data_IF_124390048174
#
_entry.id   IF_124390048174
#
_cell.length_a   1.000
_cell.length_b   1.000
_cell.length_c   1.000
_cell.angle_alpha   90.00
_cell.angle_beta   90.00
_cell.angle_gamma   90.00
#
_symmetry.space_group_name_H-M   'P 1'
#
loop_
_entity.id
_entity.type
_entity.pdbx_description
1 polymer ?
#
# COMPACT_ATOMS: atom_id res chain seq x y z
N UNK A 1 19.67 8.15 -19.82
CA UNK A 1 19.08 7.52 -18.61
C UNK A 1 18.09 8.27 -17.76
N UNK A 2 16.66 8.18 -17.95
CA UNK A 2 15.64 8.57 -17.43
C UNK A 2 15.94 8.52 -15.95
N UNK A 3 16.53 9.57 -14.97
CA UNK A 3 16.67 9.44 -13.63
C UNK A 3 15.43 9.18 -12.88
N UNK A 4 15.98 8.27 -11.80
CA UNK A 4 14.69 7.91 -11.03
C UNK A 4 14.34 8.65 -9.85
N UNK A 5 13.46 9.60 -9.92
CA UNK A 5 13.24 10.99 -9.15
C UNK A 5 11.84 11.09 -9.18
N UNK A 6 11.27 11.60 -7.62
CA UNK A 6 9.84 11.95 -8.20
C UNK A 6 9.76 13.35 -8.64
N UNK A 7 8.57 13.86 -8.86
CA UNK A 7 8.44 15.28 -9.52
C UNK A 7 7.95 16.06 -8.40
N UNK A 8 7.93 15.46 -6.75
CA UNK A 8 7.74 16.28 -6.09
C UNK A 8 8.25 15.60 -4.73
N UNK A 9 8.80 16.01 -3.55
CA UNK A 9 8.81 15.38 -2.09
C UNK A 9 8.80 16.25 -1.16
N UNK A 10 7.50 15.64 -0.37
CA UNK A 10 6.95 16.47 0.82
C UNK A 10 7.64 15.88 2.28
N UNK A 11 8.26 16.15 3.50
CA UNK A 11 8.47 16.20 4.64
C UNK A 11 7.10 16.48 5.29
N UNK A 12 6.80 15.32 6.32
CA UNK A 12 5.36 15.95 7.10
C UNK A 12 6.32 15.45 8.39
N UNK A 13 6.14 16.18 9.43
CA UNK A 13 6.74 15.96 11.15
C UNK A 13 5.30 15.08 11.76
N UNK A 14 5.80 14.12 12.20
CA UNK A 14 4.67 13.68 12.85
C UNK A 14 4.94 13.89 14.74
N UNK A 15 4.55 14.72 15.13
CA UNK A 15 4.46 14.94 16.54
C UNK A 15 6.13 15.36 17.39
N UNK A 16 6.96 15.99 16.36
CA UNK A 16 8.34 15.78 16.34
C UNK A 16 8.83 14.54 17.12
N UNK A 17 8.40 13.32 16.62
CA UNK A 17 8.87 11.65 17.08
C UNK A 17 9.45 11.07 15.35
N UNK A 18 9.38 11.68 14.48
CA UNK A 18 9.51 10.99 12.99
C UNK A 18 9.10 12.30 11.84
N UNK A 19 10.02 11.89 11.09
CA UNK A 19 9.58 13.06 9.50
C UNK A 19 9.46 11.45 8.82
N UNK A 20 8.20 11.99 8.39
CA UNK A 20 7.78 11.05 7.02
C UNK A 20 7.76 11.74 5.85
N UNK A 21 8.45 10.72 4.77
CA UNK A 21 8.93 11.25 3.39
C UNK A 21 7.47 10.98 2.54
N UNK A 22 7.03 12.08 1.35
CA UNK A 22 6.72 11.61 0.43
C UNK A 22 7.20 11.78 -0.61
N UNK A 23 7.19 10.85 -0.99
CA UNK A 23 7.74 11.10 -3.15
C UNK A 23 6.06 10.65 -4.27
N UNK A 24 6.32 11.97 -5.03
CA UNK A 24 4.90 12.29 -5.34
C UNK A 24 5.46 11.83 -7.00
N UNK A 25 4.48 11.25 -7.69
CA UNK A 25 4.24 11.16 -9.32
C UNK A 25 2.93 12.01 -10.00
N UNK A 26 3.12 12.68 -10.44
CA UNK A 26 2.11 13.58 -10.38
C UNK A 26 0.88 13.21 -11.65
N UNK A 27 0.30 13.19 -11.77
CA UNK A 27 -1.18 12.24 -12.19
C UNK A 27 -2.42 12.78 -12.13
N UNK A 28 -3.61 11.94 -12.70
CA UNK A 28 -5.12 12.27 -12.34
C UNK A 28 -5.24 11.81 -10.61
N UNK A 29 -6.79 11.93 -10.53
CA UNK A 29 -7.54 12.17 -9.54
C UNK A 29 -7.46 10.43 -8.79
N UNK A 30 -6.62 9.46 -9.42
CA UNK A 30 -6.94 8.30 -8.70
C UNK A 30 -5.37 8.55 -8.77
N UNK A 31 -5.32 7.55 -6.88
CA UNK A 31 -3.97 8.29 -6.31
C UNK A 31 -3.68 6.94 -5.51
N UNK A 32 -2.90 6.20 -6.06
CA UNK A 32 -1.98 5.06 -5.64
C UNK A 32 -1.19 5.45 -4.77
N UNK A 33 -1.51 5.20 -3.54
CA UNK A 33 -0.73 5.41 -1.69
C UNK A 33 0.22 3.94 -2.24
N UNK A 34 1.22 4.22 -2.06
CA UNK A 34 2.42 2.89 -0.97
C UNK A 34 2.77 3.43 -0.30
N UNK A 35 2.51 2.59 1.09
CA UNK A 35 2.86 2.52 2.07
C UNK A 35 4.12 1.63 2.35
N UNK A 36 5.44 1.72 2.97
CA UNK A 36 6.86 1.03 2.54
C UNK A 36 6.32 0.21 3.94
N UNK A 37 6.92 -0.89 3.97
CA UNK A 37 7.42 -1.50 5.31
C UNK A 37 7.88 -1.10 6.18
N UNK A 38 8.11 -1.77 7.42
CA UNK A 38 8.95 -0.57 8.59
C UNK A 38 10.44 -0.38 8.89
N UNK A 39 10.77 1.03 9.04
CA UNK A 39 11.89 1.62 8.72
C UNK A 39 12.09 1.58 6.99
N UNK A 40 11.12 1.43 6.27
CA UNK A 40 11.32 1.75 4.87
C UNK A 40 11.61 2.68 4.41
N UNK A 41 11.63 3.22 2.95
CA UNK A 41 12.43 4.37 2.43
C UNK A 41 11.10 4.33 1.54
N UNK A 42 10.75 5.68 1.14
CA UNK A 42 9.77 5.87 -0.01
C UNK A 42 9.93 5.45 -1.15
N UNK A 43 11.50 4.98 -1.57
CA UNK A 43 11.83 4.58 -2.67
C UNK A 43 11.69 2.91 -2.79
N UNK A 44 11.83 2.26 -1.48
CA UNK A 44 11.78 0.84 -1.44
C UNK A 44 13.16 0.83 -1.44
N UNK A 45 13.19 -1.22 -1.24
CA UNK A 45 14.39 -1.76 -1.71
C UNK A 45 14.83 -1.44 -2.97
N UNK A 46 16.22 -1.28 -3.90
CA UNK A 46 16.28 -1.14 -5.14
C UNK A 46 15.63 -0.13 -6.02
N UNK A 47 14.90 0.67 -5.42
CA UNK A 47 14.32 1.57 -5.69
C UNK A 47 12.76 1.18 -6.62
N UNK A 48 12.09 0.04 -5.79
CA UNK A 48 11.29 -1.24 -6.25
C UNK A 48 9.77 -0.13 -6.51
N UNK A 49 9.67 0.84 -5.56
CA UNK A 49 8.37 1.36 -5.70
C UNK A 49 8.18 3.03 -6.31
N UNK A 50 9.03 3.91 -6.79
CA UNK A 50 9.67 5.00 -7.66
C UNK A 50 9.63 4.13 -9.02
N UNK A 51 10.18 2.55 -9.74
CA UNK A 51 10.07 2.16 -10.54
C UNK A 51 8.41 1.59 -10.76
N UNK A 52 8.18 1.44 -9.85
CA UNK A 52 6.51 0.75 -9.98
C UNK A 52 5.76 1.91 -10.50
N UNK A 53 6.14 3.04 -9.38
CA UNK A 53 5.46 4.71 -9.44
C UNK A 53 5.46 5.32 -10.73
N UNK A 54 6.24 5.53 -11.10
CA UNK A 54 6.72 5.44 -12.94
C UNK A 54 6.18 4.72 -13.84
N UNK A 55 5.74 3.72 -13.56
CA UNK A 55 4.97 2.81 -14.30
C UNK A 55 3.57 2.69 -14.47
N UNK A 56 3.01 2.73 -13.23
CA UNK A 56 1.45 2.97 -12.89
C UNK A 56 1.16 4.33 -13.57
N UNK A 57 1.81 5.49 -13.41
CA UNK A 57 1.63 6.73 -13.83
C UNK A 57 1.66 6.61 -15.23
N UNK A 58 2.74 5.91 -16.02
CA UNK A 58 2.85 6.11 -17.60
C UNK A 58 1.74 5.74 -17.87
N UNK A 59 1.30 4.06 -17.56
CA UNK A 59 0.33 3.60 -18.09
C UNK A 59 -1.02 4.15 -17.62
N UNK A 60 -1.26 3.96 -16.49
CA UNK A 60 -2.91 5.10 -16.13
C UNK A 60 -3.05 6.73 -15.73
N UNK A 61 -2.22 7.09 -15.96
CA UNK A 61 -1.82 8.80 -15.72
C UNK A 61 -2.26 8.65 -14.42
N UNK A 62 -2.42 7.83 -13.22
CA UNK A 62 -2.69 8.19 -11.99
C UNK A 62 -1.66 9.09 -10.88
N UNK A 63 -1.92 9.75 -10.28
CA UNK A 63 -0.75 9.91 -9.30
C UNK A 63 -0.19 8.59 -8.28
N UNK A 64 0.91 8.67 -7.88
CA UNK A 64 1.28 7.59 -7.33
C UNK A 64 1.94 8.24 -6.08
N UNK A 65 1.86 8.17 -4.84
CA UNK A 65 2.57 8.84 -3.25
C UNK A 65 3.32 7.63 -2.65
N UNK A 66 4.03 7.71 -2.44
CA UNK A 66 5.18 6.42 -2.14
C UNK A 66 5.55 7.11 -0.71
N UNK A 67 5.11 6.34 0.33
CA UNK A 67 5.48 6.74 1.53
C UNK A 67 6.57 6.35 2.70
N UNK A 68 7.56 6.78 3.05
CA UNK A 68 8.31 5.71 4.11
C UNK A 68 7.88 5.84 4.90
N UNK A 69 8.01 5.01 5.94
CA UNK A 69 7.35 4.34 7.32
C UNK A 69 8.64 4.23 8.55
N UNK A 70 8.86 5.31 8.95
CA UNK A 70 9.89 5.19 10.32
C UNK A 70 8.55 4.57 11.38
N UNK A 71 9.29 4.35 12.68
CA UNK A 71 8.56 3.27 13.34
C UNK A 71 7.47 4.85 14.03
N UNK A 72 6.15 4.29 14.39
CA UNK A 72 5.73 5.73 15.20
C UNK A 72 4.85 4.61 16.13
N UNK A 73 4.10 5.21 16.91
CA UNK A 73 3.24 4.38 17.67
C UNK A 73 1.70 4.71 17.26
N UNK A 74 1.72 5.86 16.57
CA UNK A 74 0.29 6.78 16.61
C UNK A 74 -0.47 6.01 15.49
N UNK A 75 -1.76 6.30 14.71
CA UNK A 75 -1.98 5.87 13.21
C UNK A 75 -1.53 6.50 12.23
N UNK A 76 -0.81 5.96 11.31
CA UNK A 76 0.31 6.82 10.21
C UNK A 76 -0.32 6.87 9.18
N UNK A 77 -1.69 6.70 9.05
CA UNK A 77 -2.65 7.00 8.10
C UNK A 77 -3.07 8.55 8.12
N UNK A 78 -2.98 9.04 9.44
CA UNK A 78 -3.55 10.25 9.29
C UNK A 78 -2.61 11.43 8.79
N UNK A 79 -0.99 11.40 8.94
CA UNK A 79 -0.59 12.24 8.42
C UNK A 79 -0.59 11.86 6.93
N UNK A 80 -0.50 11.10 6.23
CA UNK A 80 -0.67 10.61 4.97
C UNK A 80 -1.83 11.34 4.20
N UNK A 81 -2.98 11.00 5.15
CA UNK A 81 -4.21 11.77 4.47
C UNK A 81 -4.18 13.07 4.42
N UNK A 82 -3.70 13.82 5.44
CA UNK A 82 -3.35 14.91 5.03
C UNK A 82 -2.43 15.44 4.00
N UNK A 83 -1.19 14.79 4.12
CA UNK A 83 -0.20 15.12 2.85
C UNK A 83 -1.43 14.60 1.13
N UNK A 84 -2.05 13.76 1.51
CA UNK A 84 -3.05 13.23 -0.09
C UNK A 84 -4.13 14.27 -0.08
N UNK A 85 -4.55 14.50 0.68
CA UNK A 85 -5.96 16.01 1.30
C UNK A 85 -5.58 17.25 0.27
N UNK A 86 -4.43 17.44 0.83
CA UNK A 86 -3.52 18.71 0.55
C UNK A 86 -3.30 18.45 -1.03
N UNK A 87 -2.74 17.29 -1.36
CA UNK A 87 -2.21 17.85 -2.93
C UNK A 87 -3.74 17.15 -3.97
N UNK A 88 -4.40 16.72 -3.58
CA UNK A 88 -5.91 16.30 -4.04
C UNK A 88 -6.92 17.67 -4.27
N UNK A 89 -6.56 18.62 -3.57
CA UNK A 89 -7.40 19.83 -3.19
C UNK A 89 -7.87 20.51 -4.45
N UNK A 90 -6.87 20.25 -5.51
CA UNK A 90 -6.54 20.72 -7.11
C UNK A 90 -8.10 19.90 -7.89
N UNK A 91 -8.58 18.66 -7.20
CA UNK A 91 -9.52 17.93 -7.68
C UNK A 91 -10.87 17.61 -7.24
N UNK A 92 -12.13 18.23 -7.80
CA UNK A 92 -13.11 17.86 -7.16
C UNK A 92 -13.72 16.59 -7.00
N UNK A 93 -13.12 15.77 -7.39
CA UNK A 93 -12.96 14.30 -6.55
C UNK A 93 -12.04 13.52 -6.77
N UNK A 94 -11.67 12.54 -5.72
CA UNK A 94 -10.60 11.56 -5.73
C UNK A 94 -10.84 10.09 -5.49
N UNK A 95 -9.87 9.50 -5.26
CA UNK A 95 -9.92 7.95 -4.68
C UNK A 95 -8.61 7.38 -5.00
N UNK A 96 -8.07 6.72 -3.75
CA UNK A 96 -7.21 6.13 -3.35
C UNK A 96 -7.35 4.50 -3.31
N UNK A 97 -6.19 4.02 -3.81
CA UNK A 97 -6.01 2.80 -4.02
C UNK A 97 -4.39 2.04 -3.11
N UNK A 98 -5.03 2.09 -2.20
CA UNK A 98 -3.65 1.56 -1.55
C UNK A 98 -2.91 0.37 -1.21
N UNK A 99 -1.93 0.39 -1.42
CA UNK A 99 -0.77 -0.52 -1.55
C UNK A 99 0.31 -0.54 -0.58
N UNK A 100 -0.12 -1.53 0.67
CA UNK A 100 1.06 -1.91 1.82
C UNK A 100 2.07 -3.16 1.62
N UNK A 101 2.92 -2.68 1.89
CA UNK A 101 4.11 -3.71 2.06
C UNK A 101 4.57 -4.42 3.52
N UNK A 102 4.69 -5.38 3.66
CA UNK A 102 5.30 -5.74 4.92
C UNK A 102 4.14 -5.20 6.25
N UNK A 103 5.06 -4.42 7.19
CA UNK A 103 4.23 -3.55 8.09
C UNK A 103 2.98 -2.32 7.27
N UNK A 104 3.43 -1.85 6.21
CA UNK A 104 2.88 -0.74 5.73
C UNK A 104 0.94 -1.58 4.74
N UNK A 105 1.81 -2.99 4.99
CA UNK A 105 0.15 -4.21 4.85
C UNK A 105 -0.86 -4.09 5.93
N UNK A 106 -0.02 -4.46 6.96
CA UNK A 106 -0.50 -4.83 8.42
C UNK A 106 -1.36 -3.03 8.62
N UNK A 107 -0.79 -1.74 8.59
CA UNK A 107 -1.00 -0.34 9.06
C UNK A 107 -2.62 0.02 7.67
N UNK A 108 -2.72 -0.63 6.60
CA UNK A 108 -4.01 -1.13 6.05
C UNK A 108 -4.86 -1.71 6.14
N UNK A 109 -4.55 -3.17 6.79
CA UNK A 109 -5.56 -3.68 7.42
C UNK A 109 -6.08 -3.37 8.95
N UNK A 110 -5.67 -2.66 9.73
CA UNK A 110 -5.35 -2.12 10.96
C UNK A 110 -6.77 -0.83 10.65
N UNK A 111 -5.56 0.04 9.62
CA UNK A 111 -6.56 1.60 9.55
C UNK A 111 -7.16 1.76 7.94
N UNK A 112 -7.14 1.07 7.52
CA UNK A 112 -7.50 1.72 6.08
C UNK A 112 -9.08 1.46 5.84
N UNK A 113 -10.05 0.82 6.65
CA UNK A 113 -11.49 1.05 6.83
C UNK A 113 -11.56 2.53 7.46
N UNK A 114 -11.13 3.37 7.63
CA UNK A 114 -11.30 4.76 8.69
C UNK A 114 -10.81 5.68 7.22
N UNK A 115 -10.74 5.28 6.61
CA UNK A 115 -11.29 6.49 5.09
C UNK A 115 -11.74 6.18 3.73
N UNK A 116 -12.99 6.35 4.13
CA UNK A 116 -14.11 6.58 3.18
C UNK A 116 -13.08 6.55 1.47
N UNK A 117 -12.00 7.44 1.43
CA UNK A 117 -11.53 7.43 -0.13
C UNK A 117 -10.83 6.52 -0.36
N UNK A 118 -10.23 4.83 0.48
CA UNK A 118 -9.52 4.25 0.38
C UNK A 118 -10.92 3.22 -0.38
N UNK A 119 -10.97 2.82 -1.95
CA UNK A 119 -12.07 1.74 -2.55
C UNK A 119 -10.98 0.66 -2.76
N UNK A 120 -9.63 0.36 -2.95
CA UNK A 120 -9.26 -0.51 -2.85
C UNK A 120 -7.86 -0.80 -2.15
N UNK A 121 -7.60 -2.02 -1.73
CA UNK A 121 -6.14 -2.09 -0.97
C UNK A 121 -5.98 -3.33 -1.60
N UNK A 122 -4.19 -3.80 -1.32
CA UNK A 122 -3.05 -4.82 -1.93
C UNK A 122 -2.57 -5.11 -0.89
N UNK A 123 -2.46 -5.35 0.02
CA UNK A 123 -1.70 -5.77 1.28
C UNK A 123 -1.23 -6.94 0.93
N UNK A 124 0.91 -6.46 0.80
CA UNK A 124 1.44 -7.20 0.42
C UNK A 124 2.12 -8.18 1.53
N UNK A 125 3.05 -9.27 2.09
CA UNK A 125 2.86 -9.64 2.62
C UNK A 125 3.30 -9.16 4.77
N UNK A 126 1.86 -8.96 4.45
CA UNK A 126 1.61 -8.87 6.01
C UNK A 126 2.40 -9.26 7.07
N UNK A 127 2.75 -8.75 8.03
CA UNK A 127 3.79 -9.28 9.25
C UNK A 127 2.43 -10.19 10.04
N UNK A 128 3.32 -10.67 11.67
CA UNK A 128 2.47 -11.20 12.68
C UNK A 128 1.85 -9.67 13.02
N UNK A 129 0.81 -10.05 13.39
CA UNK A 129 -0.68 -9.52 13.93
C UNK A 129 -0.65 -9.22 15.68
N UNK A 130 -0.85 -8.14 16.19
CA UNK A 130 -0.91 -8.01 17.34
C UNK A 130 -2.33 -8.42 18.02
N UNK A 131 -3.37 -8.22 16.84
CA UNK A 131 -4.49 -8.14 17.56
C UNK A 131 -5.33 -8.50 16.41
N UNK A 132 -5.83 -10.29 15.50
CA UNK A 132 -6.18 -10.79 14.54
C UNK A 132 -7.52 -10.43 14.43
N UNK A 133 -8.84 -10.08 15.82
CA UNK A 133 -9.84 -9.89 16.02
C UNK A 133 -10.12 -8.50 15.17
N UNK A 134 -9.54 -7.53 15.22
CA UNK A 134 -9.30 -6.34 14.88
C UNK A 134 -9.75 -6.46 13.18
N UNK A 135 -8.46 -7.09 13.03
CA UNK A 135 -7.99 -6.91 11.72
C UNK A 135 -9.39 -7.84 11.05
N UNK A 136 -9.47 -8.85 11.92
CA UNK A 136 -10.57 -9.19 10.50
C UNK A 136 -12.35 -8.98 10.84
N UNK A 137 -12.42 -8.01 11.95
CA UNK A 137 -13.62 -7.34 11.64
C UNK A 137 -13.30 -6.18 10.63
N UNK A 138 -12.10 -5.55 10.54
CA UNK A 138 -11.82 -4.67 10.04
C UNK A 138 -11.98 -4.86 8.24
N UNK A 139 -11.91 -5.82 7.66
CA UNK A 139 -11.97 -6.99 6.83
C UNK A 139 -13.34 -7.42 6.07
N UNK A 140 -13.82 -7.82 7.18
CA UNK A 140 -15.28 -8.34 7.09
C UNK A 140 -16.12 -7.03 6.33
N UNK A 141 -16.14 -6.01 7.26
CA UNK A 141 -16.42 -4.53 7.46
C UNK A 141 -16.14 -3.86 6.08
N UNK A 142 -15.19 -4.19 5.38
CA UNK A 142 -14.53 -3.60 4.27
C UNK A 142 -15.69 -3.50 3.32
N UNK A 143 -16.62 -2.05 2.99
CA UNK A 143 -17.86 -2.25 2.23
C UNK A 143 -17.18 -1.16 0.66
N UNK A 144 -16.18 -1.17 0.66
CA UNK A 144 -15.66 -0.59 -0.78
C UNK A 144 -15.44 -1.40 -1.77
N UNK A 145 -14.51 -1.34 -2.72
CA UNK A 145 -14.93 -2.24 -3.98
C UNK A 145 -14.17 -3.50 -3.42
N UNK A 146 -12.55 -3.61 -3.27
CA UNK A 146 -12.25 -4.93 -3.43
C UNK A 146 -10.60 -4.73 -1.81
N UNK A 147 -10.44 -5.69 -1.64
CA UNK A 147 -9.12 -5.88 -0.71
C UNK A 147 -8.13 -7.42 -1.45
N UNK A 148 -7.03 -7.04 -1.51
CA UNK A 148 -6.34 -8.28 -2.01
C UNK A 148 -5.37 -8.32 -1.03
N UNK A 149 -5.61 -9.38 0.15
CA UNK A 149 -4.30 -9.79 0.55
C UNK A 149 -2.97 -11.31 -0.05
N UNK A 150 -2.06 -10.81 -0.06
CA UNK A 150 -0.83 -11.49 -0.76
C UNK A 150 -0.21 -11.77 -0.40
N UNK A 151 1.03 -13.35 -0.57
CA UNK A 151 1.93 -13.36 0.25
C UNK A 151 2.81 -14.65 -0.36
N UNK A 152 4.05 -14.02 -0.31
CA UNK A 152 5.01 -14.81 -1.42
C UNK A 152 5.21 -16.49 -0.82
N UNK A 153 5.08 -17.78 -1.37
CA UNK A 153 5.53 -18.44 -0.94
C UNK A 153 6.14 -19.00 0.06
N UNK A 154 7.33 -18.53 -0.32
CA UNK A 154 8.71 -18.80 0.91
C UNK A 154 8.67 -17.11 1.79
N UNK A 155 7.84 -16.64 2.40
CA UNK A 155 7.57 -15.41 3.15
C UNK A 155 7.03 -16.48 4.23
N UNK A 156 8.41 -16.18 5.22
CA UNK A 156 7.94 -16.41 6.99
C UNK A 156 6.22 -15.96 6.97
N UNK A 157 5.58 -14.84 6.78
CA UNK A 157 4.55 -14.46 7.63
C UNK A 157 3.46 -15.04 6.46
N UNK A 158 3.75 -16.28 5.71
CA UNK A 158 2.64 -17.11 5.20
C UNK A 158 1.69 -17.64 6.08
N UNK A 159 2.37 -18.16 7.22
CA UNK A 159 2.01 -19.06 8.41
C UNK A 159 0.61 -18.25 8.40
N UNK A 160 0.42 -16.76 8.65
CA UNK A 160 -0.78 -16.42 9.07
C UNK A 160 -2.03 -16.90 8.43
N UNK A 161 -1.86 -16.81 6.90
CA UNK A 161 -2.91 -17.41 6.18
C UNK A 161 -4.29 -18.29 7.05
N UNK A 162 -3.65 -19.26 7.87
CA UNK A 162 -4.30 -19.56 8.70
C UNK A 162 -5.31 -19.43 9.26
N UNK A 163 -4.85 -17.74 9.71
CA UNK A 163 -6.06 -17.00 10.92
C UNK A 163 -6.66 -16.30 10.21
N UNK A 164 -6.32 -15.96 9.07
CA UNK A 164 -7.45 -15.15 7.89
C UNK A 164 -7.88 -15.56 7.19
N UNK A 165 -7.98 -16.71 6.54
CA UNK A 165 -8.47 -17.59 5.31
C UNK A 165 -9.92 -17.53 5.66
N UNK A 166 -10.60 -18.08 6.71
CA UNK A 166 -11.72 -18.22 7.06
C UNK A 166 -12.78 -16.77 7.00
N UNK A 167 -12.10 -15.61 7.06
CA UNK A 167 -12.74 -14.54 6.68
C UNK A 167 -13.76 -14.68 5.50
N UNK A 168 -15.16 -14.32 5.98
CA UNK A 168 -16.43 -14.62 4.89
C UNK A 168 -16.94 -13.23 4.18
N UNK A 169 -15.38 -12.82 3.38
CA UNK A 169 -15.99 -11.38 3.10
C UNK A 169 -16.02 -11.52 1.06
N UNK A 170 -17.29 -11.43 0.29
CA UNK A 170 -17.00 -11.40 -1.16
C UNK A 170 -16.22 -10.49 -1.69
N UNK A 171 -15.85 -8.82 -0.81
CA UNK A 171 -14.42 -8.38 -0.96
C UNK A 171 -13.32 -8.37 -0.73
N UNK A 172 -13.17 -9.61 -0.70
CA UNK A 172 -11.41 -10.02 0.22
C UNK A 172 -11.27 -10.99 -0.80
N UNK A 173 -10.28 -11.14 -1.47
CA UNK A 173 -9.11 -12.02 -2.06
C UNK A 173 -8.31 -12.40 -1.54
N UNK A 174 -7.47 -13.74 -1.22
CA UNK A 174 -6.54 -14.04 -0.37
C UNK A 174 -5.35 -14.69 -1.40
N UNK A 175 -4.28 -14.29 -2.11
CA UNK A 175 -3.59 -14.96 -3.00
C UNK A 175 -2.74 -15.19 -2.58
N UNK A 176 -1.46 -16.21 -2.69
CA UNK A 176 -0.03 -16.71 -2.62
C UNK A 176 0.50 -16.75 -4.28
N UNK A 177 1.99 -16.04 -4.21
CA UNK A 177 2.61 -16.27 -5.44
C UNK A 177 3.59 -16.78 -4.86
N UNK A 178 3.72 -18.22 -6.34
CA UNK A 178 4.98 -19.18 -5.62
C UNK A 178 5.93 -18.89 -5.92
N UNK A 179 6.98 -19.14 -5.23
CA UNK A 179 8.65 -18.92 -5.40
C UNK A 179 8.99 -18.11 -4.87
N UNK A 180 7.95 -16.37 -4.51
CA UNK A 180 8.31 -15.45 -4.14
C UNK A 180 8.42 -15.29 -2.38
N UNK A 181 9.67 -14.53 -2.35
CA UNK A 181 10.05 -14.15 -0.89
C UNK A 181 9.67 -12.89 -0.38
N UNK A 182 10.03 -12.73 0.69
CA UNK A 182 9.50 -11.41 1.70
C UNK A 182 9.72 -9.77 0.80
N UNK A 183 10.55 -9.93 0.03
CA UNK A 183 11.34 -8.95 -0.67
C UNK A 183 10.46 -9.18 -2.16
N UNK A 184 10.14 -9.98 -2.69
CA UNK A 184 9.14 -10.72 -4.23
C UNK A 184 11.02 -10.39 -4.89
N UNK A 185 11.88 -11.25 -4.73
CA UNK A 185 13.92 -10.78 -5.13
C UNK A 185 14.00 -11.84 -5.84
N UNK A 186 13.10 -12.70 -6.64
CA UNK A 186 12.87 -13.87 -7.60
C UNK A 186 13.11 -13.23 -8.76
N UNK A 187 11.33 -12.59 -9.03
CA UNK A 187 11.02 -12.42 -10.15
C UNK A 187 10.51 -10.21 -9.84
N UNK A 188 11.60 -9.09 -10.09
CA UNK A 188 11.07 -7.96 -10.24
C UNK A 188 9.37 -7.55 -10.94
N UNK A 189 9.50 -8.16 -11.70
CA UNK A 189 8.42 -8.40 -12.73
C UNK A 189 7.00 -8.86 -12.00
N UNK A 190 7.51 -9.28 -11.27
CA UNK A 190 6.28 -9.96 -10.65
C UNK A 190 5.77 -9.04 -9.51
N UNK A 191 6.45 -8.28 -8.83
CA UNK A 191 6.38 -7.16 -8.20
C UNK A 191 5.75 -6.37 -8.72
N UNK A 192 6.23 -5.44 -9.68
CA UNK A 192 5.52 -4.42 -10.53
C UNK A 192 4.83 -4.53 -11.07
N UNK A 193 4.07 -5.84 -11.40
CA UNK A 193 3.07 -6.20 -11.83
C UNK A 193 1.81 -6.17 -11.07
N UNK A 194 2.30 -6.25 -9.66
CA UNK A 194 1.07 -6.48 -8.84
C UNK A 194 -0.42 -5.21 -8.48
N UNK A 195 0.19 -3.92 -8.80
CA UNK A 195 -1.01 -3.16 -8.61
C UNK A 195 -2.10 -3.33 -9.74
N UNK A 196 -1.18 -3.34 -10.84
CA UNK A 196 -1.86 -3.56 -12.32
C UNK A 196 -3.16 -5.02 -12.39
N UNK A 197 -2.60 -6.15 -11.67
CA UNK A 197 -3.83 -7.43 -11.71
C UNK A 197 -4.22 -7.43 -10.31
N UNK A 198 -4.09 -6.49 -9.32
CA UNK A 198 -4.95 -6.07 -8.29
C UNK A 198 -5.69 -4.73 -7.79
N UNK A 199 -5.19 -3.84 -8.69
CA UNK A 199 -6.10 -2.88 -8.35
C UNK A 199 -6.40 -1.70 -9.21
N UNK A 200 -5.86 -2.04 -10.83
CA UNK A 200 -6.13 -2.03 -12.06
C UNK A 200 -7.03 -2.65 -12.47
N UNK A 201 -7.44 -3.94 -12.38
CA UNK A 201 -8.16 -5.16 -13.05
C UNK A 201 -9.44 -4.51 -13.18
N UNK A 202 -10.35 -4.73 -14.65
CA UNK A 202 -11.97 -4.38 -14.77
C UNK A 202 -12.46 -6.07 -14.14
N UNK A 203 -13.68 -5.65 -13.87
CA UNK A 203 -14.23 -6.72 -13.77
C UNK A 203 -15.21 -6.93 -14.78
#
# INVERSE_FOLDING_TARGET
MNELKFDKIVKSNLEDIAVIEYGIIEGNNTIVFIKSGQNGSRYGYNNKYIKMAKRLNKKYKCTVICSSNPFDGNNPLDNAFTVIEKYTSKFEDYKVYYLGFSNGALIGAYFGINYPKIKRMLLVNMPLIYDINLIKNNLNNFNKEKVTILYGSLDYSINLLENIKNIKSNRLDIKVILNEDHYFSKDEEDFYSLPEKYLFYKE
#
